data_IF_686957171846
#
_entry.id   IF_686957171846
#
_cell.length_a   1.000
_cell.length_b   1.000
_cell.length_c   1.000
_cell.angle_alpha   90.00
_cell.angle_beta   90.00
_cell.angle_gamma   90.00
#
_symmetry.space_group_name_H-M   'P 1'
#
loop_
_entity.id
_entity.type
_entity.pdbx_description
1 polymer ?
#
# COMPACT_ATOMS: atom_id res chain seq x y z
N UNK A 1 -4.37 -0.94 -26.42
CA UNK A 1 -3.20 -1.42 -25.28
C UNK A 1 -3.64 -2.83 -24.46
N UNK A 2 -2.94 -3.87 -24.74
CA UNK A 2 -3.03 -5.05 -24.18
C UNK A 2 -3.74 -5.08 -22.81
N UNK A 3 -4.34 -5.44 -22.58
CA UNK A 3 -5.54 -5.22 -20.57
C UNK A 3 -4.36 -6.34 -19.28
N UNK A 4 -3.77 -6.86 -19.48
CA UNK A 4 -2.42 -7.62 -18.57
C UNK A 4 -1.65 -6.40 -18.89
N UNK A 5 -1.15 -6.15 -19.51
CA UNK A 5 -0.15 -5.08 -19.93
C UNK A 5 -0.22 -4.12 -19.33
N UNK A 6 -1.54 -3.12 -19.08
CA UNK A 6 -2.36 -2.36 -18.10
C UNK A 6 -1.87 -2.50 -17.22
N UNK A 7 -3.01 -3.58 -16.22
CA UNK A 7 -2.76 -4.31 -15.26
C UNK A 7 -1.07 -4.19 -14.43
N UNK A 8 -0.69 -4.82 -15.63
CA UNK A 8 1.46 -5.44 -14.64
C UNK A 8 1.57 -4.04 -14.57
N UNK A 9 1.42 -3.18 -15.39
CA UNK A 9 1.78 -1.09 -15.16
C UNK A 9 1.53 -0.49 -14.31
N UNK A 10 0.27 -0.58 -13.69
CA UNK A 10 -0.56 -0.06 -12.84
C UNK A 10 -0.09 -0.94 -11.35
N UNK A 11 0.06 -2.25 -11.89
CA UNK A 11 0.73 -2.59 -10.36
C UNK A 11 2.35 -2.33 -10.13
N UNK A 12 2.98 -1.72 -10.58
CA UNK A 12 4.66 -1.73 -10.89
C UNK A 12 4.30 -0.45 -10.17
N UNK A 13 3.30 0.64 -11.26
CA UNK A 13 2.94 1.65 -9.95
C UNK A 13 2.76 2.14 -9.18
N UNK A 14 1.65 1.40 -8.54
CA UNK A 14 1.09 0.65 -7.06
C UNK A 14 2.87 0.89 -6.38
N UNK A 15 3.54 -0.32 -6.32
CA UNK A 15 4.67 -0.96 -5.99
C UNK A 15 5.20 0.28 -5.83
N UNK A 16 5.86 1.14 -6.43
CA UNK A 16 6.54 1.96 -6.20
C UNK A 16 6.21 3.45 -5.80
N UNK A 17 4.48 3.74 -5.53
CA UNK A 17 4.05 4.66 -4.49
C UNK A 17 4.56 4.18 -3.62
N UNK A 18 3.78 2.93 -3.22
CA UNK A 18 4.32 2.42 -1.39
C UNK A 18 5.86 2.24 -1.27
N UNK A 19 6.51 2.20 -2.08
CA UNK A 19 8.51 2.41 -1.98
C UNK A 19 8.67 3.58 -1.49
N UNK A 20 7.95 4.36 -2.60
CA UNK A 20 7.80 6.07 -2.24
C UNK A 20 7.69 6.66 -0.51
N UNK A 21 6.53 5.85 -0.36
CA UNK A 21 5.91 6.21 0.99
C UNK A 21 6.61 5.19 2.33
N UNK A 22 6.94 4.32 1.96
CA UNK A 22 8.39 3.68 2.75
C UNK A 22 9.59 4.34 2.74
N UNK A 23 10.45 5.22 1.74
CA UNK A 23 10.92 6.25 1.32
C UNK A 23 10.93 7.10 2.79
N UNK A 24 9.98 7.89 2.65
CA UNK A 24 9.67 9.22 3.07
C UNK A 24 9.28 8.70 5.01
N UNK A 25 8.83 7.66 5.09
CA UNK A 25 9.07 7.16 6.71
C UNK A 25 10.49 7.48 7.02
N UNK A 26 11.39 5.95 6.63
CA UNK A 26 12.50 6.17 6.53
C UNK A 26 13.45 7.34 6.74
N UNK A 27 13.28 8.08 5.74
CA UNK A 27 13.58 9.41 5.98
C UNK A 27 13.16 10.56 7.23
N UNK A 28 11.86 10.31 7.32
CA UNK A 28 10.94 11.10 9.02
C UNK A 28 11.89 10.26 10.01
N UNK A 29 12.08 8.83 9.66
CA UNK A 29 13.26 8.43 11.20
C UNK A 29 14.37 8.62 11.09
N UNK A 30 15.04 8.34 10.51
CA UNK A 30 16.62 8.92 10.12
C UNK A 30 16.17 10.24 11.05
N UNK A 31 15.73 11.31 10.30
CA UNK A 31 15.85 12.57 11.24
C UNK A 31 15.04 12.95 12.50
N UNK A 32 14.72 11.51 12.55
CA UNK A 32 13.34 11.94 14.06
C UNK A 32 14.68 12.11 15.35
N UNK A 33 15.51 11.31 15.48
CA UNK A 33 16.26 11.99 16.75
C UNK A 33 16.80 12.98 16.71
N UNK A 34 17.82 13.51 15.63
CA UNK A 34 18.00 14.68 15.59
C UNK A 34 16.87 16.06 16.13
N UNK A 35 15.85 15.42 15.48
CA UNK A 35 14.50 16.53 16.06
C UNK A 35 14.28 16.65 16.92
N UNK A 36 14.10 15.79 17.33
CA UNK A 36 13.63 14.97 19.23
C UNK A 36 15.01 16.01 19.51
N UNK A 37 16.47 16.02 19.21
CA UNK A 37 17.31 16.52 20.52
C UNK A 37 17.32 17.59 19.89
N UNK A 38 17.26 18.96 19.06
CA UNK A 38 16.79 20.20 18.95
C UNK A 38 16.09 20.92 18.80
N UNK A 39 14.98 20.34 19.15
CA UNK A 39 13.31 20.63 19.82
C UNK A 39 13.13 20.98 21.05
N UNK A 40 14.12 19.46 21.91
CA UNK A 40 13.81 20.20 23.41
C UNK A 40 14.24 21.31 24.12
N UNK A 41 13.60 21.25 25.53
CA UNK A 41 12.94 20.35 26.04
C UNK A 41 12.21 20.29 26.22
N UNK A 42 11.09 18.89 25.87
CA UNK A 42 10.21 18.57 26.03
C UNK A 42 9.33 18.21 27.59
N UNK A 43 7.79 18.07 27.49
CA UNK A 43 6.92 18.19 28.55
C UNK A 43 7.01 16.61 28.63
N UNK A 44 6.20 16.21 29.94
CA UNK A 44 6.32 14.62 29.70
C UNK A 44 4.83 14.27 28.93
N UNK A 45 4.06 15.12 28.42
CA UNK A 45 3.01 14.68 27.83
C UNK A 45 3.17 14.43 26.10
N UNK A 46 4.74 15.49 25.85
CA UNK A 46 5.18 15.77 24.48
C UNK A 46 5.57 14.45 24.05
N UNK A 47 6.27 14.12 25.01
CA UNK A 47 7.49 12.87 25.27
C UNK A 47 6.85 11.64 24.83
N UNK A 48 5.58 11.62 25.82
CA UNK A 48 4.54 10.31 25.14
C UNK A 48 3.99 10.09 23.59
N UNK A 49 3.76 11.44 23.39
CA UNK A 49 3.24 11.66 21.72
C UNK A 49 4.69 11.16 20.94
N UNK A 50 6.22 11.70 21.32
CA UNK A 50 7.19 11.59 20.47
C UNK A 50 7.07 9.91 20.62
N UNK A 51 7.12 8.93 21.30
CA UNK A 51 7.33 7.53 21.75
C UNK A 51 6.29 7.09 20.87
N UNK A 52 5.00 7.19 20.55
CA UNK A 52 3.63 7.05 19.99
C UNK A 52 4.03 7.22 18.05
N UNK A 53 4.45 8.81 18.09
CA UNK A 53 4.87 8.95 16.71
C UNK A 53 5.71 8.33 15.72
N UNK A 54 6.80 7.87 16.81
CA UNK A 54 8.05 6.85 16.63
C UNK A 54 7.65 5.60 16.25
N UNK A 55 7.02 5.11 17.11
CA UNK A 55 6.73 3.91 17.16
C UNK A 55 5.26 3.60 15.64
N UNK A 56 4.12 3.79 15.25
CA UNK A 56 3.51 4.49 14.24
C UNK A 56 4.16 4.68 13.22
N UNK A 57 5.38 5.29 13.19
CA UNK A 57 6.48 6.09 11.96
C UNK A 57 7.25 4.43 11.64
N UNK A 58 7.77 3.87 12.44
CA UNK A 58 7.93 2.76 12.55
C UNK A 58 6.95 1.59 11.60
N UNK A 59 5.90 1.69 12.20
CA UNK A 59 4.86 0.68 11.70
C UNK A 59 4.87 1.06 9.88
N UNK A 60 4.27 2.20 10.06
CA UNK A 60 4.04 2.43 8.72
C UNK A 60 5.49 2.59 7.85
N UNK A 61 6.38 2.66 8.42
CA UNK A 61 8.00 1.89 7.09
C UNK A 61 7.99 0.27 6.51
N UNK A 62 7.81 -0.33 7.43
CA UNK A 62 7.57 -2.04 8.23
C UNK A 62 6.41 -2.38 7.03
N UNK A 63 5.22 -1.86 7.09
CA UNK A 63 4.00 -2.07 6.70
C UNK A 63 4.47 -1.56 4.97
N UNK A 64 4.43 -0.30 4.81
CA UNK A 64 4.50 -0.31 3.23
C UNK A 64 5.71 -0.64 2.51
N UNK A 65 7.04 -1.40 3.16
CA UNK A 65 7.85 -1.66 2.83
C UNK A 65 7.08 -3.14 2.35
N UNK A 66 6.46 -3.77 3.27
CA UNK A 66 6.45 -5.49 3.06
C UNK A 66 5.31 -5.48 1.67
N UNK A 67 4.16 -4.40 1.76
CA UNK A 67 3.40 -4.03 0.88
C UNK A 67 3.97 -3.77 -0.35
N UNK A 68 4.88 -3.25 -0.38
CA UNK A 68 5.55 -3.14 -1.44
C UNK A 68 6.06 -4.04 -1.96
N UNK A 69 6.77 -5.01 -1.22
CA UNK A 69 7.42 -6.41 -1.59
C UNK A 69 6.40 -7.23 -2.24
N UNK A 70 5.08 -7.31 -1.52
CA UNK A 70 4.00 -8.20 -1.91
C UNK A 70 3.49 -7.41 -3.25
N UNK A 71 3.28 -5.64 -3.20
CA UNK A 71 2.52 -5.81 -5.11
C UNK A 71 3.94 -6.27 -5.94
N UNK A 72 5.16 -5.96 -5.68
CA UNK A 72 5.80 -6.47 -6.94
C UNK A 72 5.80 -7.81 -7.09
N UNK A 73 6.00 -8.53 -6.10
CA UNK A 73 5.33 -10.57 -6.01
C UNK A 73 4.10 -10.06 -6.74
N UNK A 74 2.76 -9.69 -6.39
CA UNK A 74 1.95 -9.66 -7.72
C UNK A 74 2.30 -9.07 -9.09
N UNK A 75 2.80 -8.34 -9.14
CA UNK A 75 3.38 -8.20 -10.47
C UNK A 75 3.84 -8.59 -11.15
N UNK A 76 5.28 -9.29 -10.61
CA UNK A 76 5.74 -10.73 -11.40
C UNK A 76 5.08 -12.23 -11.66
N UNK A 77 3.95 -11.92 -10.78
CA UNK A 77 2.85 -13.22 -10.34
C UNK A 77 1.73 -13.05 -11.86
N UNK A 78 1.40 -11.70 -12.05
CA UNK A 78 0.40 -11.74 -13.22
C UNK A 78 0.60 -12.30 -14.29
N UNK A 79 1.48 -11.99 -14.99
CA UNK A 79 2.04 -12.69 -16.15
C UNK A 79 1.98 -14.87 -16.15
N UNK A 80 1.84 -15.00 -15.21
CA UNK A 80 2.23 -16.70 -14.74
C UNK A 80 0.44 -17.48 -15.14
N UNK A 81 1.01 -18.14 -15.58
CA UNK A 81 -0.50 -19.01 -16.20
C UNK A 81 -0.82 -20.19 -15.65
N UNK A 82 -0.26 -20.32 -13.99
CA UNK A 82 -1.42 -21.57 -13.51
C UNK A 82 -2.41 -21.15 -13.12
N UNK A 83 -3.40 -21.35 -12.66
CA UNK A 83 -4.85 -20.91 -12.17
C UNK A 83 -4.54 -20.89 -10.62
N UNK A 84 -3.94 -22.04 -9.78
CA UNK A 84 -3.43 -21.57 -8.61
C UNK A 84 -2.52 -20.13 -7.98
N UNK A 85 -1.95 -19.43 -9.49
CA UNK A 85 -1.06 -18.55 -9.39
C UNK A 85 -2.35 -17.02 -9.68
N UNK A 86 -3.64 -17.19 -9.98
CA UNK A 86 -4.51 -16.56 -10.39
C UNK A 86 -5.34 -15.83 -9.09
N UNK A 87 -5.77 -17.27 -8.64
CA UNK A 87 -6.70 -16.70 -6.58
C UNK A 87 -5.46 -15.92 -6.02
N UNK A 88 -4.39 -16.69 -5.96
CA UNK A 88 -3.63 -16.00 -5.09
C UNK A 88 -3.07 -14.84 -5.47
N UNK A 89 -3.17 -14.41 -6.40
CA UNK A 89 -2.76 -12.67 -7.32
C UNK A 89 -4.18 -12.09 -6.33
N UNK A 90 -5.46 -12.37 -6.49
CA UNK A 90 -6.79 -12.01 -6.44
C UNK A 90 -7.16 -11.60 -4.40
N UNK A 91 -6.71 -12.60 -4.17
CA UNK A 91 -5.87 -12.52 -2.41
C UNK A 91 -5.36 -11.73 -1.90
N UNK A 92 -3.71 -11.64 -2.60
CA UNK A 92 -3.17 -10.95 -2.50
C UNK A 92 -2.98 -9.55 -2.27
N UNK A 93 -4.00 -8.89 -3.82
CA UNK A 93 -4.69 -7.51 -3.69
C UNK A 93 -5.61 -7.42 -3.09
N UNK A 94 -6.62 -8.00 -2.47
CA UNK A 94 -6.99 -8.02 -0.89
C UNK A 94 -6.72 -7.64 -0.18
N UNK A 95 -5.16 -8.18 0.44
CA UNK A 95 -4.98 -8.09 1.86
C UNK A 95 -4.21 -6.71 1.60
N UNK A 96 -3.76 -6.58 0.16
CA UNK A 96 -2.93 -5.01 -0.09
C UNK A 96 -3.90 -4.11 0.58
N UNK A 97 -5.06 -4.15 0.27
CA UNK A 97 -6.49 -2.98 0.37
C UNK A 97 -7.01 -3.16 1.51
N UNK A 98 -6.65 -4.22 2.61
CA UNK A 98 -7.32 -4.60 3.41
C UNK A 98 -6.21 -3.53 4.70
N UNK A 99 -4.65 -3.97 4.28
CA UNK A 99 -3.60 -3.25 5.26
C UNK A 99 -3.53 -2.10 5.28
N UNK A 100 -3.74 -1.63 3.87
CA UNK A 100 -3.43 0.01 3.60
C UNK A 100 -5.33 0.39 4.12
N UNK A 101 -5.78 0.05 4.46
CA UNK A 101 -7.04 0.56 5.00
C UNK A 101 -7.24 0.54 6.83
N UNK A 102 -6.40 -0.50 7.38
CA UNK A 102 -5.86 -0.46 8.75
C UNK A 102 -4.96 0.67 8.82
N UNK A 103 -3.56 0.40 7.70
CA UNK A 103 -2.67 2.06 8.03
C UNK A 103 -3.15 2.78 7.71
N UNK A 104 -4.01 3.49 7.45
CA UNK A 104 -5.00 4.89 7.45
C UNK A 104 -5.42 4.70 8.51
N UNK A 105 -6.34 3.37 9.77
CA UNK A 105 -6.93 3.90 10.93
C UNK A 105 -6.07 4.02 12.31
N UNK A 106 -4.83 3.22 12.05
CA UNK A 106 -3.82 3.05 12.67
C UNK A 106 -2.68 4.21 12.44
N UNK A 107 -2.63 5.12 11.66
CA UNK A 107 -1.77 5.82 11.03
C UNK A 107 -0.93 6.98 12.11
N UNK A 108 -0.07 7.27 11.67
CA UNK A 108 0.76 8.05 12.43
C UNK A 108 -0.02 9.67 13.16
N UNK A 109 -0.99 10.15 12.05
CA UNK A 109 -1.49 11.10 12.07
C UNK A 109 -3.17 11.06 13.38
N UNK A 110 -3.43 10.13 13.60
CA UNK A 110 -4.27 9.34 14.27
C UNK A 110 -4.24 9.98 16.02
N UNK A 111 -2.70 9.72 15.87
CA UNK A 111 -2.07 9.79 17.48
C UNK A 111 -1.76 11.20 17.77
N UNK A 112 -1.83 12.11 16.56
CA UNK A 112 -1.56 13.66 17.05
C UNK A 112 -2.95 14.41 17.03
N UNK A 113 -3.57 14.01 18.81
CA UNK A 113 -4.22 14.84 19.28
C UNK A 113 -4.02 16.05 20.61
N UNK A 114 -3.12 17.33 19.92
CA UNK A 114 -2.47 17.76 20.39
C UNK A 114 -3.67 18.86 21.37
N UNK A 115 -3.08 19.12 22.42
CA UNK A 115 -4.30 19.47 23.50
C UNK A 115 -4.28 21.04 23.36
N UNK A 116 -3.33 21.77 22.21
CA UNK A 116 -3.67 23.02 21.80
C UNK A 116 -2.77 23.32 20.63
N UNK A 117 -3.04 24.24 20.08
CA UNK A 117 -2.31 25.14 18.94
C UNK A 117 -0.97 25.34 19.41
N UNK A 118 -0.20 25.61 19.91
CA UNK A 118 1.20 25.76 20.78
C UNK A 118 1.75 23.90 20.47
N UNK A 119 1.15 23.56 21.02
CA UNK A 119 1.74 21.97 21.16
C UNK A 119 1.53 21.23 19.44
N UNK A 120 0.92 21.47 18.90
CA UNK A 120 0.65 20.98 17.82
C UNK A 120 1.61 22.13 16.62
N UNK A 121 2.12 23.55 16.75
CA UNK A 121 3.26 23.94 15.98
C UNK A 121 4.58 23.58 16.31
N UNK A 122 4.62 22.82 17.82
CA UNK A 122 5.74 22.41 18.24
C UNK A 122 6.48 20.74 17.72
N UNK A 123 5.34 19.97 17.47
CA UNK A 123 5.12 19.04 17.14
C UNK A 123 4.73 18.58 15.12
N UNK A 124 4.51 19.54 14.85
CA UNK A 124 4.43 19.72 13.30
C UNK A 124 5.89 19.26 12.57
N UNK A 125 7.07 20.03 13.25
CA UNK A 125 8.25 19.20 12.35
C UNK A 125 8.67 18.01 12.80
N UNK A 126 8.25 17.05 13.61
CA UNK A 126 8.19 16.06 13.80
C UNK A 126 7.41 15.18 12.83
N UNK A 127 6.44 15.41 12.59
CA UNK A 127 5.20 14.55 11.37
C UNK A 127 4.91 15.95 10.47
N UNK A 128 5.45 16.26 9.73
CA UNK A 128 5.10 17.38 8.39
C UNK A 128 4.05 17.00 7.59
N UNK A 129 2.78 17.89 7.42
CA UNK A 129 1.90 17.66 6.72
C UNK A 129 1.81 16.91 5.31
N UNK A 130 2.90 17.20 4.51
CA UNK A 130 3.48 16.71 3.53
C UNK A 130 3.55 15.43 3.52
N UNK A 131 3.59 14.74 4.28
CA UNK A 131 3.69 13.00 5.06
C UNK A 131 2.69 12.52 5.10
N UNK A 132 1.70 13.47 5.62
CA UNK A 132 0.10 12.92 5.79
C UNK A 132 -0.45 13.34 4.50
N UNK A 133 -0.61 14.19 3.69
CA UNK A 133 -1.23 14.55 2.52
C UNK A 133 -0.30 13.41 1.24
N UNK A 134 0.80 12.98 1.78
CA UNK A 134 1.50 11.70 0.50
C UNK A 134 1.19 10.68 1.26
N UNK A 135 0.81 10.19 2.37
CA UNK A 135 0.25 9.06 2.97
C UNK A 135 -1.63 8.77 2.34
N UNK A 136 -2.03 9.82 2.30
CA UNK A 136 -3.10 9.78 1.76
C UNK A 136 -3.76 9.13 0.45
N UNK A 137 -2.69 10.37 -0.56
CA UNK A 137 -2.57 9.95 -2.11
C UNK A 137 -2.00 8.69 -2.47
N UNK A 138 -1.08 8.03 -1.49
CA UNK A 138 -0.59 7.09 -1.38
C UNK A 138 -1.87 5.81 -1.60
N UNK A 139 -1.67 5.94 -0.48
CA UNK A 139 -3.54 4.68 -0.11
C UNK A 139 -4.52 4.89 -1.30
N UNK A 140 -4.82 5.83 -1.91
CA UNK A 140 -6.12 6.25 -2.74
C UNK A 140 -5.71 5.97 -3.85
N UNK A 141 -4.82 5.98 -4.54
CA UNK A 141 -4.10 5.85 -5.79
C UNK A 141 -3.39 4.09 -5.64
N UNK A 142 -3.19 3.91 -4.82
CA UNK A 142 -2.76 2.20 -4.77
C UNK A 142 -4.40 1.28 -4.84
N UNK A 143 -5.30 1.93 -4.14
CA UNK A 143 -6.65 1.16 -3.91
C UNK A 143 -6.93 1.28 -5.32
N UNK A 144 -7.10 2.51 -5.95
CA UNK A 144 -7.72 2.72 -7.16
C UNK A 144 -7.17 2.14 -8.36
N UNK A 145 -6.12 1.90 -8.44
CA UNK A 145 -4.36 1.38 -9.51
C UNK A 145 -4.69 -0.31 -8.86
N UNK A 146 -4.96 -1.05 -7.66
CA UNK A 146 -5.11 -2.12 -7.27
C UNK A 146 -6.81 -2.88 -8.26
N UNK A 147 -7.82 -1.72 -7.54
CA UNK A 147 -9.12 -2.23 -8.85
C UNK A 147 -9.10 -2.51 -9.57
N UNK A 148 -8.60 -1.07 -10.46
CA UNK A 148 -8.30 -1.15 -11.92
C UNK A 148 -7.55 -2.18 -12.28
N UNK A 149 -6.66 -2.23 -11.51
CA UNK A 149 -5.72 -3.92 -12.53
C UNK A 149 -6.79 -5.13 -12.31
N UNK A 150 -7.42 -5.38 -11.40
CA UNK A 150 -8.66 -6.29 -11.25
C UNK A 150 -9.42 -6.29 -12.43
N UNK A 151 -10.06 -5.31 -13.02
CA UNK A 151 -11.71 -5.09 -13.69
C UNK A 151 -10.25 -5.28 -14.73
N UNK A 152 -9.19 -4.90 -14.97
CA UNK A 152 -8.59 -5.25 -16.74
C UNK A 152 -8.16 -6.81 -16.77
N UNK A 153 -7.92 -6.92 -15.57
CA UNK A 153 -7.72 -8.65 -15.36
C UNK A 153 -9.24 -9.46 -15.47
N UNK A 154 -10.72 -8.83 -14.74
CA UNK A 154 -11.47 -9.81 -15.01
C UNK A 154 -12.10 -9.84 -16.44
N UNK A 155 -11.68 -8.71 -17.36
CA UNK A 155 -12.23 -8.91 -18.75
C UNK A 155 -11.77 -10.03 -20.09
N UNK A 156 -12.77 -9.82 -20.56
CA UNK A 156 -13.05 -11.21 -21.97
C UNK A 156 -11.28 -10.55 -22.76
N UNK A 157 -10.92 -9.86 -22.89
CA UNK A 157 -9.77 -9.40 -23.67
C UNK A 157 -8.70 -10.17 -22.54
N UNK A 158 -8.59 -10.17 -21.51
CA UNK A 158 -7.30 -10.96 -20.93
C UNK A 158 -7.72 -12.26 -21.24
N UNK A 159 -8.84 -12.73 -21.25
CA UNK A 159 -9.58 -14.25 -21.28
C UNK A 159 -9.10 -14.59 -22.34
N UNK A 160 -8.77 -14.23 -23.77
CA UNK A 160 -8.30 -14.35 -24.92
C UNK A 160 -6.83 -14.55 -24.66
N UNK A 161 -6.09 -13.27 -24.16
CA UNK A 161 -4.37 -13.28 -24.23
C UNK A 161 -4.01 -14.67 -23.56
N UNK A 162 -4.73 -15.12 -22.52
CA UNK A 162 -4.47 -16.55 -22.05
C UNK A 162 -4.72 -17.73 -23.06
N UNK A 163 -6.20 -17.36 -23.29
CA UNK A 163 -5.90 -18.27 -24.38
C UNK A 163 -5.16 -18.71 -25.41
N UNK A 164 -4.68 -17.70 -26.04
CA UNK A 164 -4.22 -17.21 -27.33
C UNK A 164 -2.53 -17.80 -26.93
N UNK A 165 -2.13 -17.94 -25.91
CA UNK A 165 -0.66 -18.38 -25.46
C UNK A 165 -1.13 -19.90 -24.46
N UNK A 166 -1.86 -20.75 -24.06
CA UNK A 166 -2.20 -21.80 -24.10
C UNK A 166 -3.34 -22.16 -24.13
N UNK A 167 -3.74 -22.79 -24.93
CA UNK A 167 -5.26 -22.71 -25.69
C UNK A 167 -5.66 -24.09 -25.08
N UNK A 168 -5.08 -24.70 -23.57
CA UNK A 168 -5.92 -25.64 -22.84
C UNK A 168 -6.67 -24.99 -21.31
N UNK A 169 -5.87 -23.79 -21.17
CA UNK A 169 -6.97 -22.69 -20.39
C UNK A 169 -7.80 -22.36 -20.67
N UNK A 170 -8.55 -23.18 -19.44
CA UNK A 170 -10.25 -22.64 -19.27
C UNK A 170 -10.73 -21.50 -18.63
N UNK A 171 -10.05 -20.50 -18.84
CA UNK A 171 -10.27 -19.54 -18.66
C UNK A 171 -10.87 -18.13 -18.66
N UNK A 172 -12.08 -18.02 -18.61
CA UNK A 172 -13.25 -17.07 -18.95
C UNK A 172 -13.29 -15.46 -18.42
N UNK A 173 -11.94 -15.26 -17.58
CA UNK A 173 -11.71 -13.99 -16.50
C UNK A 173 -12.35 -14.51 -15.38
N UNK A 174 -12.60 -13.63 -14.24
CA UNK A 174 -13.79 -13.67 -13.09
C UNK A 174 -14.92 -13.55 -13.13
N UNK A 175 -15.02 -14.41 -13.55
CA UNK A 175 -16.94 -14.09 -14.40
C UNK A 175 -17.98 -13.74 -12.89
N UNK A 176 -17.41 -14.56 -11.64
CA UNK A 176 -18.26 -14.10 -10.13
C UNK A 176 -17.05 -14.72 -9.26
N UNK A 177 -17.70 -14.18 -8.11
CA UNK A 177 -16.23 -13.87 -7.02
C UNK A 177 -17.22 -15.38 -6.65
N UNK A 178 -17.87 -16.25 -6.90
CA UNK A 178 -17.96 -17.47 -6.65
C UNK A 178 -17.24 -18.47 -7.19
N UNK A 179 -16.22 -18.23 -8.53
CA UNK A 179 -15.53 -19.44 -9.40
C UNK A 179 -14.48 -19.46 -8.83
N UNK A 180 -13.84 -18.66 -7.55
CA UNK A 180 -13.01 -18.40 -6.70
C UNK A 180 -13.20 -20.03 -5.86
N UNK A 181 -14.00 -20.68 -5.64
CA UNK A 181 -14.18 -21.90 -4.86
C UNK A 181 -13.93 -23.45 -5.61
N UNK A 182 -12.41 -23.63 -5.19
CA UNK A 182 -12.14 -24.75 -5.62
C UNK A 182 -12.38 -25.97 -6.82
N UNK A 183 -12.15 -25.50 -7.64
CA UNK A 183 -12.54 -27.19 -8.80
C UNK A 183 -11.21 -28.06 -8.39
N UNK A 184 -12.16 -28.93 -8.21
CA UNK A 184 -11.62 -30.61 -7.60
C UNK A 184 -11.25 -30.89 -8.51
#
# INVERSE_FOLDING_TARGET
>A
MHPVRVALRLLTACAALQLGQAASACWLLLRYGRLVDELGPWSRNEATLIEAVYTHLTGAAVLAAGLSALLVGIALAVPRRTPYTRSLVGWALLLVTVSLLLGVVYGPDAVLLPDNQSQLDHLQPLLPLWYTAQQGLTVTLVIVGSATAVVRLSSEAAGEYYLRHDPTATWRGFTSWLDVRFQD
#
